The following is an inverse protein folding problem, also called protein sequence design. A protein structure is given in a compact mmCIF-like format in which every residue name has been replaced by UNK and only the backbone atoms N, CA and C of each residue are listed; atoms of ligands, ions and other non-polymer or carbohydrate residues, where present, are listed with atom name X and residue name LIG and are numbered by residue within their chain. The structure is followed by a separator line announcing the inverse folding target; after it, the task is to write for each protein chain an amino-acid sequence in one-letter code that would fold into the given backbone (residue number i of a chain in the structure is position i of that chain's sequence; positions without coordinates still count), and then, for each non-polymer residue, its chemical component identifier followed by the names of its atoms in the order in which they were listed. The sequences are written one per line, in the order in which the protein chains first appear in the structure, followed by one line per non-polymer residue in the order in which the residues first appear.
data_IF_231763631757
#
_entry.id   IF_231763631757
#
_cell.length_a   1.000
_cell.length_b   1.000
_cell.length_c   1.000
_cell.angle_alpha   90.00
_cell.angle_beta   90.00
_cell.angle_gamma   90.00
#
_symmetry.space_group_name_H-M   'P 1'
#
loop_
_entity.id
_entity.type
_entity.pdbx_description
1 polymer ?
#
# COMPACT_ATOMS: atom_id res chain seq x y z
N UNK A 1 13.32 11.77 5.85
CA UNK A 1 14.20 12.62 4.99
C UNK A 1 15.86 11.38 5.45
N UNK A 2 15.90 10.64 4.73
CA UNK A 2 17.55 10.26 4.45
C UNK A 2 18.45 11.03 3.49
N UNK A 3 19.27 11.26 4.15
CA UNK A 3 20.33 12.44 3.91
C UNK A 3 21.16 11.77 2.92
N UNK A 4 20.95 10.63 2.73
CA UNK A 4 21.70 9.41 1.59
C UNK A 4 21.10 9.41 -0.08
N UNK A 5 20.14 9.52 -0.06
CA UNK A 5 19.12 10.31 -0.68
C UNK A 5 18.85 11.45 -1.35
N UNK A 6 19.59 11.20 -3.04
CA UNK A 6 18.90 13.06 -3.43
C UNK A 6 17.99 12.73 -4.42
N UNK A 7 16.73 13.00 -4.59
CA UNK A 7 15.90 12.97 -5.45
C UNK A 7 16.19 13.64 -6.98
N UNK A 8 16.42 13.33 -7.74
CA UNK A 8 16.56 14.06 -8.87
C UNK A 8 15.62 14.58 -9.90
N UNK A 9 14.50 13.83 -10.33
CA UNK A 9 13.07 13.78 -10.64
C UNK A 9 12.07 12.86 -10.51
N UNK A 10 11.09 13.52 -10.48
CA UNK A 10 9.81 12.65 -10.22
C UNK A 10 8.79 12.79 -11.39
N UNK A 11 8.37 11.95 -11.89
CA UNK A 11 7.28 11.20 -12.93
C UNK A 11 5.96 10.57 -12.54
N UNK A 12 4.84 11.24 -11.53
CA UNK A 12 3.52 11.09 -11.41
C UNK A 12 2.69 10.48 -12.76
N UNK A 13 2.86 8.82 -13.12
CA UNK A 13 2.13 8.50 -13.74
C UNK A 13 0.92 7.84 -13.17
N UNK A 14 0.59 8.01 -11.83
CA UNK A 14 -0.74 7.68 -11.14
C UNK A 14 -1.63 8.90 -11.24
N UNK A 15 -1.45 9.70 -11.41
CA UNK A 15 -2.44 10.78 -11.55
C UNK A 15 -2.10 11.68 -12.87
N UNK A 16 -1.09 11.28 -13.98
CA UNK A 16 -1.35 11.31 -15.32
C UNK A 16 -0.97 10.63 -15.96
N UNK A 17 -1.06 9.21 -16.32
CA UNK A 17 -1.24 7.53 -16.83
C UNK A 17 -0.89 8.46 -18.07
N UNK A 18 0.07 7.03 -18.72
CA UNK A 18 0.32 7.17 -20.30
C UNK A 18 -0.80 7.29 -21.09
N UNK A 19 -0.87 7.43 -22.05
CA UNK A 19 -1.77 7.14 -23.57
C UNK A 19 -2.24 5.55 -23.41
N UNK A 20 -1.27 4.52 -23.21
CA UNK A 20 -1.79 3.09 -23.30
C UNK A 20 -2.06 2.60 -21.98
N UNK A 21 -2.26 3.67 -20.99
CA UNK A 21 -3.27 3.25 -19.56
C UNK A 21 -2.10 2.92 -18.82
N UNK A 22 -0.52 3.06 -19.22
CA UNK A 22 0.03 2.57 -17.92
C UNK A 22 0.25 3.70 -16.28
N UNK A 23 -0.15 3.29 -15.72
CA UNK A 23 0.13 3.38 -14.50
C UNK A 23 1.46 3.36 -13.72
N UNK A 24 2.32 4.04 -13.11
CA UNK A 24 3.50 4.04 -12.12
C UNK A 24 4.15 5.51 -11.31
N UNK A 25 4.51 5.40 -10.25
CA UNK A 25 5.35 6.58 -9.67
C UNK A 25 6.85 6.34 -9.91
N UNK A 26 7.72 7.11 -10.80
CA UNK A 26 8.81 6.73 -11.05
C UNK A 26 9.96 8.00 -10.25
N UNK A 27 10.14 7.65 -9.19
CA UNK A 27 11.54 8.75 -9.19
C UNK A 27 13.07 8.61 -8.83
N UNK A 28 13.78 9.20 -10.07
CA UNK A 28 14.92 9.10 -10.46
C UNK A 28 15.73 10.21 -8.81
N UNK A 29 16.83 9.00 -8.50
CA UNK A 29 17.18 9.85 -7.46
C UNK A 29 19.06 9.15 -7.61
N UNK A 30 19.82 9.91 -7.00
CA UNK A 30 21.18 9.84 -6.59
C UNK A 30 21.53 8.94 -5.44
N UNK A 31 22.46 7.93 -5.30
CA UNK A 31 22.79 7.54 -4.00
C UNK A 31 24.21 7.27 -4.27
N UNK A 32 24.86 7.54 -3.14
CA UNK A 32 26.39 7.30 -3.44
C UNK A 32 26.99 5.66 -2.98
N UNK A 33 27.91 5.60 -3.73
CA UNK A 33 28.15 4.32 -3.73
C UNK A 33 29.76 4.18 -2.87
N UNK A 34 30.11 3.79 -2.87
CA UNK A 34 31.40 4.10 -1.46
C UNK A 34 32.13 2.50 -1.47
N UNK A 35 32.86 3.15 -2.79
CA UNK A 35 33.88 2.05 -2.93
C UNK A 35 35.21 2.14 -2.10
N UNK A 36 36.03 1.44 -2.37
CA UNK A 36 37.57 0.71 -1.50
C UNK A 36 38.61 2.32 -1.41
N UNK A 37 37.90 3.25 -2.63
CA UNK A 37 39.19 4.46 -2.82
C UNK A 37 38.74 5.73 -2.90
N UNK A 38 36.69 5.62 -3.21
CA UNK A 38 36.59 6.62 -3.64
C UNK A 38 34.72 6.44 -3.26
N UNK A 39 33.92 7.42 -3.68
CA UNK A 39 32.87 7.32 -3.60
C UNK A 39 32.05 8.45 -5.15
N UNK A 40 31.46 7.15 -5.12
CA UNK A 40 30.77 7.47 -6.96
C UNK A 40 29.11 7.80 -6.88
N UNK A 41 28.53 8.92 -7.26
CA UNK A 41 27.28 8.92 -7.37
C UNK A 41 26.69 8.16 -8.22
N UNK A 42 25.55 7.26 -8.09
CA UNK A 42 24.92 6.57 -8.77
C UNK A 42 23.19 6.74 -9.32
N UNK A 43 23.55 7.34 -10.59
CA UNK A 43 21.59 6.79 -10.67
C UNK A 43 20.88 5.96 -10.19
N UNK A 44 20.00 5.95 -9.72
CA UNK A 44 18.75 4.66 -9.63
C UNK A 44 17.43 5.01 -9.93
N UNK A 45 16.79 4.40 -11.11
CA UNK A 45 15.36 4.88 -10.82
C UNK A 45 14.33 3.49 -10.00
N UNK A 46 13.89 4.28 -9.00
CA UNK A 46 12.68 3.26 -8.22
C UNK A 46 11.41 3.94 -8.91
N UNK A 47 10.66 2.16 -8.87
CA UNK A 47 9.41 2.66 -9.61
C UNK A 47 8.37 1.64 -8.71
N UNK A 48 7.31 2.87 -8.48
CA UNK A 48 6.32 2.41 -6.96
C UNK A 48 5.10 2.15 -8.41
N UNK A 49 4.23 0.88 -7.92
CA UNK A 49 3.16 0.07 -8.73
C UNK A 49 2.37 -0.80 -8.25
N UNK A 50 1.53 -1.11 -8.55
CA UNK A 50 0.86 -2.24 -8.09
C UNK A 50 0.70 -3.75 -8.73
N UNK A 51 0.86 -4.64 -7.54
CA UNK A 51 1.01 -5.72 -8.38
C UNK A 51 0.01 -6.21 -9.66
N UNK A 52 -0.98 -5.84 -9.60
CA UNK A 52 -1.77 -6.19 -11.36
C UNK A 52 -1.39 -4.74 -12.10
N UNK A 53 -1.22 -3.89 -11.96
CA UNK A 53 -0.21 -3.08 -12.83
C UNK A 53 1.01 -3.31 -13.08
N UNK A 54 2.04 -4.39 -12.07
CA UNK A 54 3.36 -4.79 -12.92
C UNK A 54 2.88 -5.79 -13.57
N UNK A 55 1.93 -6.48 -13.41
CA UNK A 55 1.32 -7.59 -14.40
C UNK A 55 1.13 -6.98 -15.59
N UNK A 56 0.39 -5.91 -15.88
CA UNK A 56 0.01 -5.45 -16.92
C UNK A 56 0.85 -4.86 -17.74
N UNK A 57 2.22 -4.14 -17.13
CA UNK A 57 3.39 -3.78 -17.84
C UNK A 57 4.26 -4.92 -18.46
N UNK A 58 4.12 -5.50 -17.74
CA UNK A 58 5.31 -7.02 -18.20
C UNK A 58 4.69 -7.32 -19.58
N UNK A 59 3.01 -7.46 -19.99
CA UNK A 59 2.24 -7.75 -21.01
C UNK A 59 2.68 -6.90 -22.07
N UNK A 60 2.16 -5.37 -21.79
CA UNK A 60 2.45 -4.57 -22.45
C UNK A 60 4.34 -4.14 -22.97
N UNK A 61 5.42 -4.77 -22.56
CA UNK A 61 6.53 -4.62 -22.28
C UNK A 61 6.86 -6.14 -23.55
N UNK A 62 6.43 -7.62 -23.17
CA UNK A 62 6.22 -8.16 -24.13
C UNK A 62 5.37 -8.20 -25.61
N UNK A 63 4.47 -7.44 -25.50
CA UNK A 63 3.86 -7.43 -27.29
C UNK A 63 4.76 -5.88 -27.46
N UNK A 64 5.14 -4.81 -26.96
CA UNK A 64 5.96 -4.05 -27.48
C UNK A 64 6.98 -4.37 -28.28
N UNK A 65 7.95 -5.14 -27.81
CA UNK A 65 8.97 -6.08 -28.15
C UNK A 65 8.83 -6.90 -29.52
N UNK A 66 7.67 -8.31 -29.12
CA UNK A 66 6.92 -9.04 -29.74
C UNK A 66 6.87 -8.18 -31.05
N UNK A 67 6.29 -7.10 -31.57
CA UNK A 67 5.63 -6.37 -32.38
C UNK A 67 6.70 -4.95 -32.82
N UNK A 68 8.20 -4.88 -32.50
CA UNK A 68 8.71 -3.62 -32.52
C UNK A 68 8.05 -2.37 -32.17
N UNK A 69 6.90 -1.97 -31.37
CA UNK A 69 6.23 -0.93 -31.39
C UNK A 69 5.08 -0.91 -32.23
N UNK A 70 4.85 -1.73 -33.49
CA UNK A 70 3.88 -1.74 -34.13
C UNK A 70 2.85 -2.92 -34.28
N UNK A 71 2.19 -2.94 -32.65
CA UNK A 71 1.36 -3.49 -32.40
C UNK A 71 -0.11 -3.75 -33.08
N UNK A 72 -0.79 -4.43 -33.44
CA UNK A 72 -2.16 -4.83 -34.30
C UNK A 72 -2.72 -3.38 -33.63
N UNK A 73 -3.69 -2.95 -34.16
CA UNK A 73 -4.70 -1.20 -33.38
C UNK A 73 -5.67 -2.11 -32.55
N UNK A 74 -6.17 -3.66 -32.65
CA UNK A 74 -6.95 -4.10 -31.88
C UNK A 74 -6.18 -4.94 -30.77
N UNK A 75 -4.95 -5.25 -30.73
CA UNK A 75 -4.54 -5.53 -29.40
C UNK A 75 -4.14 -3.99 -28.83
N UNK A 76 -3.64 -3.05 -29.38
CA UNK A 76 -3.20 -1.83 -28.35
C UNK A 76 -4.37 -1.47 -27.99
N UNK A 77 -5.69 -1.47 -28.29
CA UNK A 77 -7.29 -1.11 -27.93
C UNK A 77 -7.38 -2.30 -26.60
N UNK A 78 -7.54 -3.37 -27.16
CA UNK A 78 -7.18 -4.18 -25.77
C UNK A 78 -6.76 -4.74 -24.75
N UNK A 79 -5.10 -4.11 -24.65
CA UNK A 79 -4.40 -3.68 -24.32
C UNK A 79 -4.60 -2.40 -22.77
N UNK A 80 -5.45 -1.80 -23.44
CA UNK A 80 -5.74 -0.04 -23.08
C UNK A 80 -7.17 -0.42 -21.96
N UNK A 81 -8.17 -1.71 -22.62
CA UNK A 81 -9.50 -2.06 -22.27
C UNK A 81 -8.75 -2.45 -20.36
N UNK A 82 -7.79 -3.40 -20.88
CA UNK A 82 -7.39 -4.46 -19.65
C UNK A 82 -6.77 -3.57 -18.57
N UNK A 83 -5.93 -1.92 -18.97
CA UNK A 83 -5.35 -1.28 -17.67
C UNK A 83 -6.56 -0.77 -17.20
N UNK A 84 -7.89 -0.23 -18.15
CA UNK A 84 -8.58 0.83 -17.38
C UNK A 84 -8.90 -0.86 -16.06
N UNK A 85 -9.31 -2.00 -16.43
CA UNK A 85 -10.22 -3.12 -15.41
C UNK A 85 -8.84 -3.50 -13.97
N UNK A 86 -7.62 -2.91 -14.87
CA UNK A 86 -6.41 -3.34 -13.61
C UNK A 86 -6.65 -2.37 -12.58
N UNK A 87 -6.90 -0.51 -13.00
CA UNK A 87 -6.97 -0.17 -12.17
C UNK A 87 -8.89 0.15 -11.50
N UNK A 88 -9.34 -0.13 -12.40
CA UNK A 88 -10.87 -0.49 -11.15
C UNK A 88 -10.51 -1.37 -9.96
N UNK A 89 -9.96 -2.89 -10.85
CA UNK A 89 -9.42 -3.58 -9.37
C UNK A 89 -8.51 -3.29 -8.54
N UNK A 90 -7.44 -2.13 -8.58
CA UNK A 90 -6.66 -1.69 -7.68
C UNK A 90 -7.74 -0.79 -6.88
N UNK A 91 -8.29 0.45 -7.06
CA UNK A 91 -9.45 1.15 -6.58
C UNK A 91 -10.22 0.25 -5.68
N UNK A 92 -10.84 -1.20 -6.32
CA UNK A 92 -11.78 -2.04 -5.37
C UNK A 92 -10.65 -2.32 -4.24
N UNK A 93 -9.97 -2.89 -4.54
CA UNK A 93 -8.91 -3.70 -3.10
C UNK A 93 -8.28 -2.55 -2.45
N UNK A 94 -8.10 -1.32 -2.73
CA UNK A 94 -8.37 -0.25 -1.82
C UNK A 94 -9.46 -0.25 -0.72
N UNK A 95 -10.31 0.30 -1.33
CA UNK A 95 -12.02 0.36 -0.74
C UNK A 95 -11.97 -0.78 0.50
N UNK A 96 -11.51 -1.53 -0.70
CA UNK A 96 -12.04 -3.18 0.81
C UNK A 96 -10.96 -3.15 1.69
N UNK A 97 -9.69 -2.87 1.07
CA UNK A 97 -8.41 -2.67 2.08
C UNK A 97 -9.15 -1.54 4.01
N UNK A 98 -9.74 -0.23 3.35
CA UNK A 98 -10.00 0.92 4.05
C UNK A 98 -11.15 0.09 4.49
N UNK A 99 -11.92 -0.70 4.32
CA UNK A 99 -13.30 -1.14 5.22
C UNK A 99 -12.91 -1.68 6.18
N UNK A 100 -12.08 -2.87 6.25
CA UNK A 100 -11.58 -3.96 6.73
C UNK A 100 -10.47 -3.13 8.03
N UNK A 101 -9.92 -2.18 7.94
CA UNK A 101 -9.47 -1.25 9.08
C UNK A 101 -10.25 -0.67 9.58
N UNK A 102 -11.33 0.13 9.14
CA UNK A 102 -12.28 0.23 10.36
C UNK A 102 -13.16 -0.56 10.84
N UNK A 103 -13.43 -2.11 10.54
CA UNK A 103 -13.84 -2.96 11.22
C UNK A 103 -12.51 -3.12 12.50
N UNK A 104 -11.55 -3.67 12.40
CA UNK A 104 -10.92 -3.37 13.34
C UNK A 104 -10.87 -2.44 14.11
N UNK A 105 -10.84 -1.32 13.64
CA UNK A 105 -10.85 -0.14 15.24
C UNK A 105 -12.57 0.11 15.58
N UNK A 106 -13.36 -0.19 15.00
CA UNK A 106 -14.90 -0.32 16.00
C UNK A 106 -14.62 -1.44 16.49
N UNK A 107 -13.94 -2.74 16.25
CA UNK A 107 -13.93 -3.98 16.89
C UNK A 107 -12.79 -4.00 18.25
N UNK A 108 -11.50 -2.90 18.11
CA UNK A 108 -10.90 -2.53 18.96
C UNK A 108 -11.77 -1.57 19.88
N UNK A 109 -12.31 -1.04 19.77
CA UNK A 109 -12.80 0.37 20.70
C UNK A 109 -13.89 -0.43 21.60
N UNK A 110 -14.71 -1.16 21.32
CA UNK A 110 -15.48 -2.46 21.41
C UNK A 110 -15.14 -3.02 23.01
N UNK A 111 -14.35 -3.58 22.39
CA UNK A 111 -13.32 -4.35 23.53
C UNK A 111 -12.63 -3.94 24.14
N UNK A 112 -12.16 -2.46 24.20
CA UNK A 112 -11.61 -1.81 25.10
C UNK A 112 -12.88 -1.44 26.10
N UNK A 113 -13.84 -0.85 25.48
CA UNK A 113 -15.00 -0.42 26.20
C UNK A 113 -15.48 -1.17 27.19
N UNK A 114 -15.48 -2.85 26.85
CA UNK A 114 -15.88 -3.48 27.44
C UNK A 114 -15.35 -4.35 28.97
N UNK A 115 -14.02 -3.97 28.75
CA UNK A 115 -13.07 -4.07 29.30
C UNK A 115 -12.90 -2.83 30.44
N UNK A 116 -13.05 -1.53 30.27
CA UNK A 116 -13.35 -0.52 31.31
C UNK A 116 -14.59 -0.90 31.86
N UNK A 117 -15.90 -1.05 31.42
CA UNK A 117 -17.31 -1.42 32.05
C UNK A 117 -16.61 -3.12 33.14
N UNK A 118 -16.08 -3.58 32.64
CA UNK A 118 -16.13 -4.78 33.68
C UNK A 118 -15.30 -4.52 34.81
N UNK A 119 -14.44 -3.71 34.70
CA UNK A 119 -13.52 -2.88 35.98
C UNK A 119 -14.41 -2.15 36.84
N UNK A 120 -15.20 -1.33 35.76
CA UNK A 120 -15.91 -0.27 36.91
C UNK A 120 -17.06 -1.05 37.91
N UNK A 121 -17.98 -2.15 36.80
CA UNK A 121 -19.24 -2.58 37.70
C UNK A 121 -18.45 -3.89 38.51
N UNK A 122 -17.20 -4.55 38.51
CA UNK A 122 -16.53 -5.55 39.37
C UNK A 122 -16.19 -4.64 40.85
N UNK A 123 -16.95 -6.09 41.55
CA UNK A 123 -17.10 -5.26 43.05
C UNK A 123 -15.14 -5.04 43.54
N UNK A 124 -14.90 -3.97 43.72
CA UNK A 124 -13.58 -3.57 44.19
C UNK A 124 -13.26 -4.85 45.65
N UNK A 125 -11.83 -5.14 45.68
CA UNK A 125 -11.41 -5.80 46.52
C UNK A 125 -11.81 -5.90 47.84
N UNK A 126 -12.60 -4.61 48.65
CA UNK A 126 -12.91 -3.77 49.40
C UNK A 126 -14.62 -4.64 49.75
N UNK A 127 -15.48 -4.45 48.75
CA UNK A 127 -16.53 -5.15 48.31
C UNK A 127 -16.41 -6.36 48.84
N UNK A 128 -15.20 -7.45 48.15
CA UNK A 128 -15.63 -8.40 48.54
C UNK A 128 -15.17 -9.41 49.66
N UNK A 129 -14.23 -8.50 50.07
CA UNK A 129 -13.50 -8.76 51.79
C UNK A 129 -15.28 -8.59 52.76
N UNK A 130 -15.94 -7.52 52.51
CA UNK A 130 -17.11 -7.40 53.40
C UNK A 130 -18.46 -8.14 53.18
N UNK A 131 -18.77 -8.97 52.05
CA UNK A 131 -19.50 -10.29 51.17
C UNK A 131 -18.75 -11.66 52.13
N UNK A 132 -17.83 -11.35 52.04
CA UNK A 132 -17.25 -12.45 52.81
C UNK A 132 -17.55 -12.67 54.09
N UNK A 133 -17.38 -11.65 55.15
CA UNK A 133 -17.31 -11.38 56.37
C UNK A 133 -19.04 -11.72 56.86
N UNK A 134 -19.90 -11.06 55.85
CA UNK A 134 -21.22 -11.66 56.04
C UNK A 134 -21.78 -12.35 56.09
N UNK A 135 -20.53 -13.68 55.19
CA UNK A 135 -21.39 -14.92 55.38
C UNK A 135 -20.80 -15.57 56.32
N UNK A 136 -20.10 -15.49 57.40
CA UNK A 136 -19.65 -16.12 58.34
C UNK A 136 -20.54 -15.72 59.76
N UNK A 137 -21.27 -14.92 59.66
CA UNK A 137 -22.49 -14.66 60.53
C UNK A 137 -23.58 -15.59 60.82
#
# INVERSE_FOLDING_TARGET
NQSDLKVLSIKDYIRNPKESGYKSYHMLVSVPIFLSDSVVDTKVEIQIRTIAMDFWASLEHKIYYKFEGNAPDYISRDLKECAKMVSELDEKMLSLNEAIQECIEHQANRDNMNDVLHNVISPGPEQKALDFMEKEN
#
